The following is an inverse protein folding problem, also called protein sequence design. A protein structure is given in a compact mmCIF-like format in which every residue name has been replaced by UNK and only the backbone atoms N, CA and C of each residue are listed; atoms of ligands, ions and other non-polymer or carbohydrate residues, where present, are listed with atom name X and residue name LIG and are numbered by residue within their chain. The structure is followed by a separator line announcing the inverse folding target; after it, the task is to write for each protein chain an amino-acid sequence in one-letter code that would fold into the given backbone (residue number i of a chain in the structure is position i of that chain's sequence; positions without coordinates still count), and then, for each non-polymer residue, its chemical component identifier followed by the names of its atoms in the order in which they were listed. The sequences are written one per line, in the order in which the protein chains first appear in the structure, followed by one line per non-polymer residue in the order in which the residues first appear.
data_IF_096426014403
#
_entry.id   IF_096426014403
#
_cell.length_a   1.000
_cell.length_b   1.000
_cell.length_c   1.000
_cell.angle_alpha   90.00
_cell.angle_beta   90.00
_cell.angle_gamma   90.00
#
_symmetry.space_group_name_H-M   'P 1'
#
loop_
_entity.id
_entity.type
_entity.pdbx_description
1 polymer ?
#
# COMPACT_ATOMS: atom_id res chain seq x y z
N UNK A 1 18.44 -29.47 -18.24
CA UNK A 1 18.11 -28.05 -19.02
C UNK A 1 18.93 -27.53 -19.12
N UNK A 2 19.79 -26.70 -20.36
CA UNK A 2 20.48 -25.76 -19.88
C UNK A 2 19.52 -25.21 -20.17
N UNK A 3 19.90 -23.65 -18.86
CA UNK A 3 19.58 -22.66 -19.17
C UNK A 3 20.77 -21.44 -19.30
N UNK A 4 20.53 -20.90 -20.85
CA UNK A 4 21.78 -19.82 -21.27
C UNK A 4 21.71 -18.62 -20.38
N UNK A 5 22.74 -18.11 -20.14
CA UNK A 5 22.43 -16.87 -19.52
C UNK A 5 21.82 -15.65 -20.37
N UNK A 6 20.40 -14.97 -20.36
CA UNK A 6 20.32 -13.90 -21.65
C UNK A 6 21.02 -12.82 -21.47
N UNK A 7 21.81 -12.26 -22.42
CA UNK A 7 22.24 -11.16 -22.50
C UNK A 7 22.03 -9.44 -21.57
N UNK A 8 21.92 -8.80 -20.43
CA UNK A 8 21.64 -7.50 -20.37
C UNK A 8 22.40 -6.69 -21.19
N UNK A 9 21.63 -6.01 -22.01
CA UNK A 9 21.82 -5.11 -23.19
C UNK A 9 21.57 -3.95 -22.61
N UNK A 10 23.11 -3.08 -22.15
CA UNK A 10 23.01 -2.12 -21.24
C UNK A 10 22.32 -0.95 -22.74
N UNK A 11 21.23 -0.52 -22.28
CA UNK A 11 20.20 0.86 -23.17
C UNK A 11 20.60 1.91 -22.66
N UNK A 12 21.98 3.17 -23.50
CA UNK A 12 22.39 4.22 -23.32
C UNK A 12 21.72 5.41 -23.50
N UNK A 13 21.19 5.94 -22.24
CA UNK A 13 20.46 7.26 -21.88
C UNK A 13 21.09 8.45 -23.09
N UNK A 14 20.27 9.06 -24.20
CA UNK A 14 20.85 9.44 -25.21
C UNK A 14 20.30 10.87 -24.17
N UNK A 15 20.96 11.60 -24.10
CA UNK A 15 20.86 13.26 -23.40
C UNK A 15 19.76 13.92 -24.24
N UNK A 16 18.36 14.18 -23.93
CA UNK A 16 17.90 14.89 -24.76
C UNK A 16 17.62 16.37 -23.91
N UNK A 17 17.98 17.56 -24.95
CA UNK A 17 18.19 18.89 -24.56
C UNK A 17 16.76 19.63 -23.63
N UNK A 18 16.93 20.74 -22.76
CA UNK A 18 16.07 21.70 -22.06
C UNK A 18 14.67 21.75 -23.23
N UNK A 19 14.30 21.36 -23.08
CA UNK A 19 12.78 22.60 -23.51
C UNK A 19 11.58 22.53 -22.68
N UNK A 20 11.56 23.81 -22.13
CA UNK A 20 10.41 24.83 -21.52
C UNK A 20 8.85 23.82 -21.71
N UNK A 21 8.75 22.92 -20.67
CA UNK A 21 7.37 22.41 -20.96
C UNK A 21 6.26 22.96 -19.05
N UNK A 22 5.57 23.46 -19.28
CA UNK A 22 5.21 24.50 -18.27
C UNK A 22 4.90 23.19 -17.35
N UNK A 23 5.31 23.54 -16.11
CA UNK A 23 4.46 22.67 -14.84
C UNK A 23 2.82 22.46 -14.49
N UNK A 24 2.54 21.53 -14.92
CA UNK A 24 1.36 21.22 -14.50
C UNK A 24 1.55 21.26 -13.08
N UNK A 25 0.94 21.82 -12.49
CA UNK A 25 0.59 22.31 -10.98
C UNK A 25 0.45 20.82 -10.61
N UNK A 26 1.43 20.36 -9.96
CA UNK A 26 0.98 18.90 -9.64
C UNK A 26 0.70 19.12 -7.90
N UNK A 27 -0.50 19.13 -8.05
CA UNK A 27 -1.88 19.82 -6.92
C UNK A 27 -1.37 18.66 -6.22
N UNK A 28 -0.44 18.55 -4.75
CA UNK A 28 -0.57 17.33 -3.78
C UNK A 28 -2.00 17.06 -2.78
N UNK A 29 -2.16 15.70 -2.97
CA UNK A 29 -3.95 15.98 -2.73
C UNK A 29 -3.89 16.38 -1.35
N UNK A 30 -4.87 16.57 -0.82
CA UNK A 30 -5.28 17.27 0.52
C UNK A 30 -6.13 16.47 1.67
N UNK A 31 -6.04 16.74 2.32
CA UNK A 31 -6.56 15.73 4.11
C UNK A 31 -7.71 15.46 3.48
N UNK A 32 -8.89 16.27 2.58
CA UNK A 32 -10.02 16.47 2.19
C UNK A 32 -10.41 15.19 0.62
N UNK A 33 -9.35 14.85 0.04
CA UNK A 33 -9.03 13.99 -0.73
C UNK A 33 -8.56 12.77 -0.14
N UNK A 34 -7.90 12.34 0.77
CA UNK A 34 -7.85 11.76 1.66
C UNK A 34 -9.07 11.19 2.50
N UNK A 35 -9.57 11.72 2.65
CA UNK A 35 -11.12 11.22 3.28
C UNK A 35 -12.21 10.99 2.29
N UNK A 36 -12.38 11.41 1.08
CA UNK A 36 -12.71 10.83 0.18
C UNK A 36 -12.37 9.43 -0.08
N UNK A 37 -11.14 9.20 -0.13
CA UNK A 37 -10.54 8.07 -0.62
C UNK A 37 -11.06 7.12 0.29
N UNK A 38 -10.74 7.20 1.74
CA UNK A 38 -10.95 6.54 2.81
C UNK A 38 -12.65 5.89 2.64
N UNK A 39 -13.60 7.10 2.34
CA UNK A 39 -15.01 6.20 2.38
C UNK A 39 -15.30 5.64 0.95
N UNK A 40 -14.54 5.63 -0.17
CA UNK A 40 -14.99 4.55 -1.50
C UNK A 40 -13.98 3.26 -0.37
N UNK A 41 -12.66 3.15 -0.52
CA UNK A 41 -12.29 1.82 0.16
C UNK A 41 -13.56 1.26 1.35
N UNK A 42 -14.13 2.20 1.79
CA UNK A 42 -15.07 1.37 3.14
C UNK A 42 -16.03 0.92 2.26
N UNK A 43 -17.02 1.70 1.45
CA UNK A 43 -18.17 0.81 0.53
C UNK A 43 -17.13 -0.63 -0.26
N UNK A 44 -16.08 -0.07 -0.73
CA UNK A 44 -15.80 -1.63 -1.36
C UNK A 44 -15.42 -2.81 -0.47
N UNK A 45 -15.26 -2.43 1.05
CA UNK A 45 -14.99 -3.74 1.70
C UNK A 45 -16.32 -4.47 2.09
N UNK A 46 -17.88 -3.33 1.81
CA UNK A 46 -18.88 -3.93 2.41
C UNK A 46 -19.31 -5.27 1.26
N UNK A 47 -18.82 -4.48 -0.05
CA UNK A 47 -19.11 -5.93 -1.29
C UNK A 47 -18.13 -7.14 -1.08
N UNK A 48 -16.88 -7.26 0.19
CA UNK A 48 -16.07 -8.40 0.22
C UNK A 48 -16.64 -8.87 1.66
N UNK A 49 -17.84 -8.64 2.14
CA UNK A 49 -17.77 -9.32 3.85
C UNK A 49 -17.86 -10.09 3.64
N UNK A 50 -18.04 -11.67 2.77
CA UNK A 50 -17.88 -13.10 3.04
C UNK A 50 -16.80 -13.19 3.22
N UNK A 51 -15.31 -12.57 2.78
CA UNK A 51 -13.91 -12.79 2.99
C UNK A 51 -13.20 -12.90 4.28
N UNK A 52 -13.08 -13.62 4.85
CA UNK A 52 -12.26 -14.02 6.68
C UNK A 52 -11.07 -12.30 6.47
N UNK A 53 -11.25 -11.97 7.73
CA UNK A 53 -10.61 -10.93 7.42
C UNK A 53 -10.72 -9.30 7.09
N UNK A 54 -11.55 -9.51 6.56
CA UNK A 54 -12.01 -8.06 5.66
C UNK A 54 -12.87 -7.09 6.93
N UNK A 55 -13.54 -7.43 7.88
CA UNK A 55 -14.04 -6.93 9.23
C UNK A 55 -12.57 -6.54 9.68
N UNK A 56 -11.79 -6.77 9.81
CA UNK A 56 -10.54 -6.37 9.99
C UNK A 56 -9.86 -5.26 9.54
N UNK A 57 -9.69 -5.35 8.24
CA UNK A 57 -9.34 -4.67 7.17
C UNK A 57 -9.82 -3.06 7.47
N UNK A 58 -11.58 -3.13 7.35
CA UNK A 58 -12.13 -2.26 7.48
C UNK A 58 -12.07 -1.71 9.15
N UNK A 59 -11.69 -2.32 9.95
CA UNK A 59 -10.98 -1.70 11.24
C UNK A 59 -10.10 -0.72 11.08
N UNK A 60 -8.93 -1.19 10.11
CA UNK A 60 -7.94 -0.55 10.11
C UNK A 60 -7.69 0.47 9.20
N UNK A 61 -8.90 0.91 8.07
CA UNK A 61 -9.36 1.69 7.16
C UNK A 61 -10.09 2.82 8.42
N UNK A 62 -11.02 2.31 9.40
CA UNK A 62 -11.58 3.25 10.06
C UNK A 62 -10.78 4.18 10.91
N UNK A 63 -9.66 3.09 11.24
CA UNK A 63 -8.31 3.96 12.47
C UNK A 63 -7.65 5.01 11.73
N UNK A 64 -7.52 5.08 10.50
CA UNK A 64 -6.91 6.00 9.47
C UNK A 64 -7.89 7.32 9.24
N UNK A 65 -9.19 6.77 9.02
CA UNK A 65 -10.20 7.98 9.42
C UNK A 65 -9.76 9.11 10.37
N UNK A 66 -10.12 8.56 11.49
CA UNK A 66 -9.51 8.72 12.71
C UNK A 66 -8.59 9.77 12.70
N UNK A 67 -7.39 9.39 12.84
CA UNK A 67 -6.35 10.12 12.02
C UNK A 67 -6.34 11.47 11.14
N UNK A 68 -6.67 10.86 9.47
CA UNK A 68 -7.32 12.16 9.00
C UNK A 68 -8.88 13.57 9.46
N UNK A 69 -9.19 12.59 10.33
CA UNK A 69 -9.99 13.90 11.17
C UNK A 69 -9.31 14.58 11.99
N UNK A 70 -8.31 14.30 12.57
CA UNK A 70 -7.21 14.28 13.55
C UNK A 70 -6.55 15.24 12.89
N UNK A 71 -6.13 14.84 11.63
CA UNK A 71 -5.36 16.08 11.14
C UNK A 71 -5.44 17.20 10.12
N UNK A 72 -6.79 17.34 9.99
CA UNK A 72 -7.93 18.34 9.08
C UNK A 72 -7.68 19.53 10.27
N UNK A 73 -7.25 19.74 11.51
CA UNK A 73 -7.44 20.70 12.87
C UNK A 73 -5.54 20.93 12.87
N UNK A 74 -4.82 20.33 12.18
CA UNK A 74 -3.61 20.60 12.52
C UNK A 74 -2.85 21.87 10.65
N UNK A 75 -1.56 22.55 10.75
CA UNK A 75 -0.98 23.22 10.15
C UNK A 75 -1.02 22.61 8.69
N UNK A 76 -0.54 23.22 7.74
CA UNK A 76 -0.71 22.68 6.30
C UNK A 76 0.75 21.95 6.16
N UNK A 77 2.09 22.39 6.78
CA UNK A 77 2.75 21.60 6.95
C UNK A 77 2.91 20.02 7.68
N UNK A 78 2.35 20.28 9.14
CA UNK A 78 1.81 18.82 9.19
C UNK A 78 1.08 17.86 8.57
N UNK A 79 0.09 18.56 8.01
CA UNK A 79 -0.95 17.69 7.11
C UNK A 79 -0.28 17.29 5.93
N UNK A 80 0.74 17.78 5.32
CA UNK A 80 1.72 17.68 4.06
C UNK A 80 2.75 16.55 4.48
N UNK A 81 2.81 16.04 5.73
CA UNK A 81 4.27 15.39 6.05
C UNK A 81 3.09 14.32 6.58
N UNK A 82 2.23 13.97 7.30
CA UNK A 82 1.74 12.95 7.20
C UNK A 82 1.26 12.73 6.73
N UNK A 83 0.68 12.95 5.68
CA UNK A 83 -0.37 12.53 4.20
C UNK A 83 0.99 11.34 3.40
N UNK A 84 1.93 12.25 3.33
CA UNK A 84 2.90 11.37 2.73
C UNK A 84 3.03 9.31 3.65
N UNK A 85 2.68 9.94 5.02
CA UNK A 85 2.74 8.73 5.24
C UNK A 85 1.65 7.93 6.05
N UNK A 86 0.58 7.96 5.03
CA UNK A 86 -0.86 7.39 5.26
C UNK A 86 -0.48 6.08 4.89
N UNK A 87 -1.46 5.05 5.97
CA UNK A 87 -1.87 3.93 4.81
C UNK A 87 -2.75 3.50 4.22
N UNK A 88 -3.20 4.26 3.48
CA UNK A 88 -4.46 4.16 2.54
C UNK A 88 -4.16 3.70 1.49
N UNK A 89 -2.98 3.95 0.93
CA UNK A 89 -2.34 3.59 -0.56
C UNK A 89 -1.95 1.75 0.02
N UNK A 90 -1.40 1.42 1.04
CA UNK A 90 -1.73 0.26 1.40
C UNK A 90 -2.96 -0.56 1.48
N UNK A 91 -3.95 -0.07 2.03
CA UNK A 91 -5.33 -0.61 2.07
C UNK A 91 -5.66 -1.16 0.92
N UNK A 92 -5.88 0.18 -0.07
CA UNK A 92 -6.41 0.16 -1.56
C UNK A 92 -5.93 -1.10 -2.00
N UNK A 93 -4.47 -1.13 -2.11
CA UNK A 93 -4.14 -2.12 -2.59
C UNK A 93 -4.63 -3.68 -2.12
N UNK A 94 -4.97 -3.68 -1.29
CA UNK A 94 -5.21 -4.86 -0.08
C UNK A 94 -6.72 -5.37 -0.77
N UNK A 95 -7.62 -4.12 -0.60
CA UNK A 95 -8.72 -4.10 -1.14
C UNK A 95 -8.65 -4.16 -2.83
N UNK A 96 -8.65 -4.01 -3.43
CA UNK A 96 -7.90 -3.97 -5.01
C UNK A 96 -7.22 -5.58 -5.32
N UNK A 97 -6.90 -6.19 -4.56
CA UNK A 97 -6.27 -7.87 -4.84
C UNK A 97 -7.48 -8.36 -4.39
N UNK A 98 -8.19 -7.73 -3.04
CA UNK A 98 -9.26 -9.27 -2.71
C UNK A 98 -10.77 -9.00 -4.27
N UNK A 99 -10.40 -7.89 -4.50
CA UNK A 99 -11.37 -7.39 -5.45
C UNK A 99 -11.39 -7.98 -6.63
N UNK A 100 -9.81 -8.21 -7.25
CA UNK A 100 -9.36 -8.77 -8.77
C UNK A 100 -8.85 -10.18 -8.27
N UNK A 101 -8.20 -10.64 -7.66
CA UNK A 101 -7.83 -12.43 -7.50
C UNK A 101 -8.91 -13.14 -7.23
N UNK A 102 -8.67 -14.27 -8.03
CA UNK A 102 -9.81 -15.47 -8.35
C UNK A 102 -9.61 -16.07 -7.09
N UNK A 103 -10.85 -16.64 -6.51
CA UNK A 103 -11.15 -17.08 -5.41
C UNK A 103 -10.17 -17.21 -4.25
N UNK A 104 -10.32 -16.20 -3.69
CA UNK A 104 -10.06 -14.78 -2.42
C UNK A 104 -10.90 -15.59 -1.38
N UNK A 105 -9.75 -16.05 0.07
CA UNK A 105 -10.73 -16.59 0.73
C UNK A 105 -9.98 -15.93 2.09
N UNK A 106 -8.98 -15.16 2.31
CA UNK A 106 -9.14 -14.67 3.78
C UNK A 106 -7.67 -13.31 3.00
N UNK A 107 -7.58 -12.15 3.98
CA UNK A 107 -7.33 -10.98 3.93
C UNK A 107 -6.14 -10.88 5.24
N UNK A 108 -4.85 -10.34 5.58
CA UNK A 108 -4.53 -10.51 6.97
C UNK A 108 -4.56 -11.19 7.47
N UNK A 109 -4.03 -12.25 7.25
CA UNK A 109 -4.18 -13.64 7.79
C UNK A 109 -2.74 -13.64 8.43
N UNK A 110 -2.37 -14.20 10.02
CA UNK A 110 -1.98 -14.38 10.63
C UNK A 110 -1.13 -15.59 10.82
N UNK A 111 -0.30 -16.21 10.47
CA UNK A 111 -0.06 -17.61 10.55
C UNK A 111 1.26 -17.31 11.43
N UNK A 112 1.17 -18.58 12.53
CA UNK A 112 1.74 -18.67 13.32
C UNK A 112 2.79 -19.37 13.37
N UNK A 113 4.42 -19.63 13.16
CA UNK A 113 5.55 -20.74 13.25
C UNK A 113 5.66 -20.93 14.43
N UNK A 114 6.39 -22.31 14.94
CA UNK A 114 6.35 -22.99 16.04
C UNK A 114 7.87 -22.61 16.69
N UNK A 115 8.50 -21.97 15.54
CA UNK A 115 10.35 -21.65 15.46
C UNK A 115 10.03 -20.27 15.98
N UNK A 116 9.25 -19.56 15.71
CA UNK A 116 9.38 -18.10 15.96
C UNK A 116 7.96 -17.05 16.96
N UNK A 117 8.43 -16.39 17.74
CA UNK A 117 8.12 -15.77 18.88
C UNK A 117 6.89 -15.05 17.76
N UNK A 118 6.95 -14.77 16.80
CA UNK A 118 6.11 -13.75 15.68
C UNK A 118 5.47 -14.24 14.85
N UNK A 119 3.70 -13.79 14.87
CA UNK A 119 2.98 -14.44 13.51
C UNK A 119 3.62 -13.54 11.98
N UNK A 120 3.58 -14.15 11.13
CA UNK A 120 3.99 -13.62 9.81
C UNK A 120 2.66 -12.97 9.19
N UNK A 121 2.15 -11.87 9.08
CA UNK A 121 0.59 -11.88 8.11
C UNK A 121 0.95 -11.84 6.93
N UNK A 122 0.12 -12.81 6.32
CA UNK A 122 -0.11 -12.60 4.73
C UNK A 122 -0.84 -11.44 4.36
N UNK A 123 -1.00 -10.80 3.17
CA UNK A 123 -2.32 -9.59 2.75
C UNK A 123 -3.25 -10.36 2.28
N UNK A 124 -3.14 -11.33 1.32
CA UNK A 124 -4.20 -12.13 0.59
C UNK A 124 -4.32 -13.67 0.42
N UNK A 125 -4.76 -14.31 0.45
CA UNK A 125 -4.34 -15.37 0.42
C UNK A 125 -6.49 -16.49 -0.83
N UNK A 126 -5.30 -16.34 -1.70
CA UNK A 126 -6.02 -16.53 -2.97
C UNK A 126 -5.95 -17.68 -3.51
N UNK A 127 -7.04 -18.35 -4.95
CA UNK A 127 -7.09 -19.54 -5.38
C UNK A 127 -7.52 -20.69 -4.13
N UNK A 128 -8.90 -20.13 -3.50
CA UNK A 128 -9.60 -21.54 -2.48
C UNK A 128 -8.26 -21.70 -1.38
N UNK A 129 -7.10 -21.29 -1.25
CA UNK A 129 -6.09 -21.38 -0.22
C UNK A 129 -4.61 -21.81 -0.75
N UNK A 130 -5.03 -22.14 -2.24
CA UNK A 130 -3.40 -22.82 -2.88
C UNK A 130 -2.28 -21.62 -2.66
N UNK A 131 -2.50 -20.68 -2.84
CA UNK A 131 -1.75 -18.98 -2.78
C UNK A 131 -1.52 -18.11 -2.26
N UNK A 132 -0.86 -17.33 -1.91
CA UNK A 132 -0.82 -16.04 -1.44
C UNK A 132 -0.28 -14.77 -1.95
N UNK A 133 -0.79 -13.50 -1.57
CA UNK A 133 -0.34 -12.21 -2.30
C UNK A 133 0.45 -11.70 -1.05
N UNK A 134 1.14 -11.11 -1.16
CA UNK A 134 1.95 -9.80 -0.65
C UNK A 134 1.99 -8.79 -1.34
N UNK A 135 1.53 -7.58 -0.72
CA UNK A 135 0.94 -5.98 -1.32
C UNK A 135 1.89 -5.41 -0.92
N UNK A 136 2.83 -4.87 -1.72
CA UNK A 136 4.41 -3.65 -1.54
C UNK A 136 3.92 -2.50 -2.34
N UNK A 137 3.25 -1.75 -1.20
CA UNK A 137 2.82 -0.25 -1.27
C UNK A 137 3.43 0.75 -0.96
N UNK A 138 4.50 0.67 -0.56
CA UNK A 138 5.49 1.40 0.35
C UNK A 138 6.20 2.50 -0.64
N UNK A 139 6.76 3.89 -0.31
CA UNK A 139 7.72 4.61 -1.08
C UNK A 139 9.09 3.80 -1.39
N UNK A 140 9.62 3.12 -2.38
CA UNK A 140 10.95 2.86 -2.61
C UNK A 140 11.64 3.41 -1.80
N UNK A 141 11.60 4.91 -1.28
CA UNK A 141 12.71 5.35 -0.88
C UNK A 141 12.27 5.44 0.91
N UNK A 142 11.63 5.05 1.35
CA UNK A 142 10.90 3.92 2.59
C UNK A 142 10.89 2.96 2.66
N UNK A 143 11.22 2.07 1.94
CA UNK A 143 12.25 0.90 1.70
C UNK A 143 13.67 0.51 2.18
N UNK A 144 14.34 1.41 0.76
CA UNK A 144 15.51 1.88 0.69
C UNK A 144 16.30 2.55 2.40
N UNK A 145 15.45 3.27 3.14
CA UNK A 145 16.12 4.10 4.14
C UNK A 145 15.81 2.91 5.05
N UNK A 146 15.11 2.18 5.31
CA UNK A 146 14.57 0.87 6.44
C UNK A 146 15.86 0.02 6.07
N UNK A 147 16.52 -0.74 4.72
CA UNK A 147 16.96 -1.07 4.36
C UNK A 147 18.94 -0.76 4.88
N UNK A 148 19.13 0.92 4.71
CA UNK A 148 20.10 1.51 4.93
C UNK A 148 20.18 1.78 6.72
N UNK A 149 19.13 1.10 7.58
CA UNK A 149 19.32 1.40 9.23
C UNK A 149 18.89 2.68 9.26
N UNK A 150 18.37 3.71 8.33
CA UNK A 150 18.13 5.03 8.21
C UNK A 150 16.56 5.43 8.80
N UNK A 151 15.89 4.03 8.70
CA UNK A 151 14.27 4.31 8.97
C UNK A 151 13.97 4.68 10.11
N UNK A 152 13.64 5.46 11.01
CA UNK A 152 12.77 6.17 12.14
C UNK A 152 11.29 6.13 12.28
N UNK A 153 10.77 4.85 12.49
CA UNK A 153 9.46 4.69 13.01
C UNK A 153 9.23 4.30 14.36
N UNK A 154 8.72 5.10 15.23
CA UNK A 154 8.11 4.79 16.46
C UNK A 154 6.88 5.52 16.54
#
# INVERSE_FOLDING_TARGET
TNFSPTEITEVKEEHIDSGNMSTSDNIQPGVKDYIKFQESLKLRCLKLKEVSGVSKLERKINAEMKFLMSLQMQDEVTQKSHLKSSNLGHFSSLVHAAEQLPGVVQVLQPFVMPTRTDSLVVDVVMSGGHAWVKVIARKAQALHLVWAGQGQFG
#
